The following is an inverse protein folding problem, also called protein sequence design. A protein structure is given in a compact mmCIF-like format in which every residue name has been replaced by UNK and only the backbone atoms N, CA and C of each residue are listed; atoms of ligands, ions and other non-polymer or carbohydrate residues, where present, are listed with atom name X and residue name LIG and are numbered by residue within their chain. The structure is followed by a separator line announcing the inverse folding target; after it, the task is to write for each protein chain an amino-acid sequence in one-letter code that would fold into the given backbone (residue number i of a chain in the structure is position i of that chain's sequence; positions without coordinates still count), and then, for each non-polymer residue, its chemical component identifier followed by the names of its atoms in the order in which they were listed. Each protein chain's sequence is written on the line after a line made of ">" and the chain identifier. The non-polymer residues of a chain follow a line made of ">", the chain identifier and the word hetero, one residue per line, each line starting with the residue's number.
data_IF_523755727368
#
_entry.id   IF_523755727368
#
_cell.length_a   1.000
_cell.length_b   1.000
_cell.length_c   1.000
_cell.angle_alpha   90.00
_cell.angle_beta   90.00
_cell.angle_gamma   90.00
#
_symmetry.space_group_name_H-M   'P 1'
#
loop_
_entity.id
_entity.type
_entity.pdbx_description
1 polymer ?
#
# COMPACT_ATOMS: atom_id res chain seq x y z
N UNK A 1 79.58 16.62 -28.89
CA UNK A 1 78.87 15.46 -29.04
C UNK A 1 77.76 15.64 -27.85
N UNK A 2 76.45 16.44 -27.64
CA UNK A 2 75.72 16.40 -26.48
C UNK A 2 74.31 15.38 -26.59
N UNK A 3 74.08 14.44 -25.81
CA UNK A 3 73.28 13.56 -25.56
C UNK A 3 72.31 14.32 -24.65
N UNK A 4 70.87 14.89 -25.70
CA UNK A 4 69.81 14.76 -24.90
C UNK A 4 69.47 13.79 -24.13
N UNK A 5 68.78 13.62 -22.48
CA UNK A 5 67.98 12.45 -22.44
C UNK A 5 66.81 13.21 -21.61
N UNK A 6 65.90 12.35 -22.65
CA UNK A 6 64.10 12.81 -22.60
C UNK A 6 63.36 12.27 -21.56
N UNK A 7 63.37 12.73 -20.45
CA UNK A 7 62.66 11.75 -19.57
C UNK A 7 60.99 11.93 -19.92
N UNK A 8 60.32 11.01 -19.94
CA UNK A 8 59.08 10.81 -20.33
C UNK A 8 58.51 10.31 -18.82
N UNK A 9 57.71 11.39 -18.02
CA UNK A 9 56.86 11.21 -17.32
C UNK A 9 55.76 10.70 -17.86
N UNK A 10 55.57 9.16 -17.24
CA UNK A 10 54.08 8.50 -17.36
C UNK A 10 53.51 8.90 -16.12
N UNK A 11 52.26 9.62 -16.05
CA UNK A 11 50.82 9.80 -15.64
C UNK A 11 50.04 8.66 -15.53
N UNK A 12 50.41 8.03 -14.65
CA UNK A 12 49.45 7.21 -13.94
C UNK A 12 48.14 7.53 -13.74
N UNK A 13 47.22 7.54 -14.98
CA UNK A 13 45.50 7.86 -14.50
C UNK A 13 44.99 6.95 -13.75
N UNK A 14 44.44 6.89 -12.43
CA UNK A 14 44.10 6.20 -11.71
C UNK A 14 42.84 6.19 -11.79
N UNK A 15 41.96 5.71 -12.33
CA UNK A 15 40.30 5.41 -12.17
C UNK A 15 40.07 4.96 -11.28
N UNK A 16 39.93 5.66 -10.30
CA UNK A 16 38.82 4.64 -8.83
C UNK A 16 37.24 4.19 -9.84
N UNK A 17 37.20 3.74 -9.60
CA UNK A 17 35.82 3.51 -10.10
C UNK A 17 34.97 3.45 -8.55
N UNK A 18 33.62 4.27 -8.62
CA UNK A 18 32.83 4.29 -7.26
C UNK A 18 32.96 2.84 -6.97
N UNK A 19 32.67 3.20 -5.56
CA UNK A 19 32.06 1.69 -4.46
C UNK A 19 30.79 1.47 -5.18
N UNK A 20 30.99 -0.06 -5.46
CA UNK A 20 29.67 -0.19 -5.76
C UNK A 20 28.86 -0.56 -4.33
N UNK A 21 27.97 0.20 -4.34
CA UNK A 21 26.83 0.38 -2.99
C UNK A 21 26.01 -1.13 -3.02
N UNK A 22 26.47 -2.22 -2.34
CA UNK A 22 25.46 -3.26 -2.23
C UNK A 22 23.93 -3.28 -2.74
N UNK A 23 23.49 -3.42 -3.45
CA UNK A 23 21.82 -2.84 -3.50
C UNK A 23 21.56 -3.61 -2.20
N UNK A 24 20.95 -2.73 -1.21
CA UNK A 24 20.32 -3.32 -0.28
C UNK A 24 18.74 -3.68 -0.68
N UNK A 25 18.45 -5.07 -0.45
CA UNK A 25 17.00 -5.50 -0.93
C UNK A 25 16.07 -4.93 0.73
N UNK A 26 15.36 -4.70 -0.39
CA UNK A 26 14.31 -4.32 0.95
C UNK A 26 13.70 -5.83 1.10
N UNK A 27 13.13 -5.73 2.84
CA UNK A 27 12.41 -6.87 3.40
C UNK A 27 11.72 -7.75 2.29
N UNK A 28 10.85 -7.01 1.70
CA UNK A 28 9.95 -7.29 0.82
C UNK A 28 10.66 -7.91 -1.08
N UNK A 29 11.74 -7.65 -0.76
CA UNK A 29 12.40 -7.53 -2.41
C UNK A 29 12.06 -8.91 -2.82
N UNK A 30 11.90 -9.86 -2.32
CA UNK A 30 11.64 -11.33 -2.76
C UNK A 30 10.41 -11.81 -3.12
N UNK A 31 9.20 -11.14 -2.17
CA UNK A 31 7.91 -11.23 -1.82
C UNK A 31 6.99 -10.82 -3.06
N UNK A 32 7.38 -9.92 -3.55
CA UNK A 32 6.79 -8.94 -4.41
C UNK A 32 6.58 -9.11 -5.79
N UNK A 33 7.35 -10.51 -6.04
CA UNK A 33 6.98 -10.77 -7.85
C UNK A 33 7.84 -9.57 -8.62
N UNK A 34 7.17 -9.42 -9.54
CA UNK A 34 7.49 -8.28 -10.77
C UNK A 34 7.01 -6.89 -10.63
N UNK A 35 6.22 -6.86 -9.21
CA UNK A 35 5.73 -5.45 -8.69
C UNK A 35 7.14 -4.72 -9.02
N UNK A 36 6.65 -3.49 -9.48
CA UNK A 36 7.60 -2.19 -9.76
C UNK A 36 7.38 -0.98 -8.82
N UNK A 37 6.24 -1.08 -7.56
CA UNK A 37 5.76 -0.11 -6.39
C UNK A 37 5.30 -0.69 -5.70
N UNK A 38 6.33 -0.39 -4.43
CA UNK A 38 5.69 -1.13 -2.96
C UNK A 38 5.30 -0.28 -1.97
N UNK A 39 4.53 -0.39 -1.13
CA UNK A 39 3.95 0.10 -0.04
C UNK A 39 4.38 -0.58 0.98
N UNK A 40 5.93 -0.21 1.44
CA UNK A 40 6.04 -0.97 2.83
C UNK A 40 5.48 -1.01 4.59
N UNK A 41 4.85 -1.86 4.99
CA UNK A 41 3.68 -1.47 6.10
C UNK A 41 4.61 -2.04 7.39
N UNK A 42 5.29 -1.71 8.14
CA UNK A 42 6.03 -2.00 9.11
C UNK A 42 5.83 -1.45 10.62
N UNK A 43 5.11 -2.62 11.52
CA UNK A 43 4.79 -2.40 12.84
C UNK A 43 5.96 -1.31 13.64
N UNK A 44 5.31 -0.32 14.30
CA UNK A 44 6.63 0.56 15.69
C UNK A 44 5.73 0.67 16.90
N UNK A 45 4.91 -0.28 16.64
CA UNK A 45 3.88 -0.26 18.42
C UNK A 45 2.90 -1.00 18.23
N UNK A 46 2.08 -1.68 19.35
CA UNK A 46 0.97 -2.63 18.89
C UNK A 46 0.00 -1.91 17.97
N UNK A 47 -0.30 -0.80 17.65
CA UNK A 47 -1.74 -0.63 16.52
C UNK A 47 -1.02 0.53 15.58
N UNK A 48 0.44 1.17 15.99
CA UNK A 48 1.23 1.72 15.39
C UNK A 48 1.89 1.22 14.16
N UNK A 49 2.19 1.56 13.03
CA UNK A 49 3.29 1.50 11.71
C UNK A 49 4.10 2.36 11.35
N UNK A 50 5.18 2.02 10.39
CA UNK A 50 5.92 3.31 9.89
C UNK A 50 5.85 2.68 8.24
N UNK A 51 5.10 3.70 7.73
CA UNK A 51 5.14 3.28 6.57
C UNK A 51 6.48 3.92 5.51
N UNK A 52 7.32 3.12 4.13
CA UNK A 52 8.52 3.69 3.43
C UNK A 52 7.25 3.18 2.37
N UNK A 53 7.65 3.69 1.20
CA UNK A 53 7.13 4.06 -0.43
C UNK A 53 8.43 3.51 -0.97
N UNK A 54 8.77 2.59 -2.36
CA UNK A 54 9.64 2.21 -3.17
C UNK A 54 9.07 2.51 -4.08
N UNK A 55 10.12 2.48 -5.29
CA UNK A 55 9.95 2.42 -6.99
C UNK A 55 10.95 1.19 -7.52
N UNK A 56 10.65 0.45 -8.24
CA UNK A 56 12.00 -0.55 -8.82
C UNK A 56 12.19 -0.03 -9.67
N UNK A 57 13.57 0.31 -10.14
CA UNK A 57 14.29 0.49 -11.21
C UNK A 57 15.19 -0.44 -11.78
N UNK A 58 15.41 -0.27 -12.78
CA UNK A 58 17.07 -1.32 -13.44
C UNK A 58 18.29 -1.64 -12.27
N UNK A 59 18.10 -0.93 -11.41
CA UNK A 59 19.27 -0.94 -10.87
C UNK A 59 18.73 -1.19 -9.21
N UNK A 60 17.59 -1.76 -9.11
CA UNK A 60 17.21 -2.41 -7.88
C UNK A 60 16.10 -1.47 -7.48
N UNK A 61 15.91 -1.27 -6.25
CA UNK A 61 14.79 -0.33 -5.51
C UNK A 61 15.71 0.56 -4.46
N UNK A 62 14.60 1.67 -4.87
CA UNK A 62 15.00 3.64 -4.84
C UNK A 62 13.55 3.78 -3.72
N UNK A 63 13.63 4.28 -2.57
CA UNK A 63 12.86 4.45 -1.51
C UNK A 63 12.24 5.96 -2.32
N UNK A 64 11.15 6.23 -2.47
CA UNK A 64 10.58 7.37 -2.80
C UNK A 64 9.56 8.27 -1.55
N UNK A 65 9.81 7.34 -0.63
CA UNK A 65 9.13 8.48 0.78
C UNK A 65 9.24 7.11 2.07
N UNK A 66 10.26 8.01 3.13
CA UNK A 66 10.12 7.00 4.36
C UNK A 66 9.43 7.54 5.27
N UNK A 67 9.26 6.86 6.36
CA UNK A 67 9.10 7.37 7.57
C UNK A 67 7.67 8.05 8.00
N UNK A 68 7.04 7.35 6.94
CA UNK A 68 5.41 7.99 7.25
C UNK A 68 4.61 7.02 8.09
N UNK A 69 3.86 8.18 9.39
CA UNK A 69 3.71 7.64 10.53
C UNK A 69 1.95 6.82 9.90
N UNK A 70 1.81 5.64 10.15
CA UNK A 70 0.70 4.79 10.23
C UNK A 70 -0.10 4.50 11.54
N UNK A 71 -1.30 4.07 11.35
CA UNK A 71 -2.29 3.26 12.00
C UNK A 71 -2.97 1.93 11.66
N UNK A 72 -3.18 0.96 12.37
CA UNK A 72 -3.44 -0.39 12.06
C UNK A 72 -4.40 -0.87 12.64
N UNK A 73 -4.80 -2.55 12.53
CA UNK A 73 -5.58 -2.54 13.27
C UNK A 73 -5.62 -2.66 15.05
N UNK A 74 -6.49 -2.52 15.75
CA UNK A 74 -6.60 -2.25 17.18
C UNK A 74 -6.19 -3.43 18.17
N UNK A 75 -6.11 -4.58 17.19
CA UNK A 75 -5.81 -6.23 17.38
C UNK A 75 -3.71 -5.91 16.99
N UNK A 76 -3.51 -5.22 16.73
CA UNK A 76 -2.23 -4.97 15.98
C UNK A 76 -2.17 -5.80 14.44
N UNK A 77 -1.21 -6.11 13.95
CA UNK A 77 -0.71 -6.80 12.61
C UNK A 77 -0.94 -8.43 13.08
N UNK A 78 -1.32 -8.97 12.29
CA UNK A 78 -1.66 -10.80 12.46
C UNK A 78 -1.19 -11.49 11.45
N UNK A 79 -0.73 -12.79 11.83
CA UNK A 79 -0.04 -13.70 10.13
C UNK A 79 -1.90 -14.12 9.32
N UNK A 80 -2.37 -14.10 10.15
CA UNK A 80 -3.70 -14.36 9.72
C UNK A 80 -4.97 -13.58 9.44
N UNK A 81 -5.60 -13.66 8.38
CA UNK A 81 -6.96 -12.85 8.22
C UNK A 81 -8.18 -13.32 8.54
N UNK A 82 -9.10 -12.86 9.15
CA UNK A 82 -10.63 -13.23 9.84
C UNK A 82 -11.68 -12.33 10.26
N UNK A 83 -13.14 -12.49 9.27
CA UNK A 83 -13.93 -11.45 9.62
C UNK A 83 -14.10 -10.88 10.75
N UNK A 84 -14.76 -9.62 10.99
CA UNK A 84 -15.20 -8.96 12.28
C UNK A 84 -13.54 -9.06 13.39
N UNK A 85 -12.50 -9.67 13.08
CA UNK A 85 -10.86 -9.39 14.16
C UNK A 85 -10.70 -7.85 13.23
N UNK A 86 -10.12 -7.11 14.19
CA UNK A 86 -9.34 -5.81 14.25
C UNK A 86 -8.40 -5.74 13.96
N UNK A 87 -7.66 -6.78 13.41
CA UNK A 87 -6.37 -6.67 12.81
C UNK A 87 -5.75 -6.67 11.36
N UNK A 88 -4.51 -6.38 11.13
CA UNK A 88 -4.46 -5.89 9.89
C UNK A 88 -3.22 -7.43 9.35
N UNK A 89 -3.74 -7.91 8.56
CA UNK A 89 -2.93 -8.92 8.25
C UNK A 89 -1.72 -8.76 7.17
N UNK A 90 -0.56 -9.60 7.97
CA UNK A 90 0.78 -9.33 7.12
C UNK A 90 0.87 -10.23 5.73
N UNK A 91 1.44 -9.98 4.72
CA UNK A 91 1.93 -10.59 3.70
C UNK A 91 1.83 -9.43 2.36
N UNK A 92 1.88 -10.00 1.06
CA UNK A 92 1.80 -9.05 -0.15
C UNK A 92 0.45 -8.73 -0.75
N UNK A 93 -0.11 -7.90 -0.84
CA UNK A 93 -1.79 -7.41 -1.75
C UNK A 93 -1.48 -6.61 -2.48
N UNK A 94 -2.24 -7.29 -4.03
CA UNK A 94 -1.92 -5.87 -4.76
C UNK A 94 -3.10 -4.30 -4.10
N UNK A 95 -2.86 -3.53 -4.46
CA UNK A 95 -3.46 -2.22 -4.19
C UNK A 95 -4.33 -2.08 -5.91
N UNK A 96 -5.10 -2.72 -5.76
CA UNK A 96 -6.29 -2.80 -7.03
C UNK A 96 -6.56 -1.66 -7.64
N UNK A 97 -7.75 -0.91 -7.21
CA UNK A 97 -7.99 0.16 -7.59
C UNK A 97 -8.53 1.17 -6.32
N UNK A 98 -8.50 2.77 -6.49
CA UNK A 98 -9.05 3.68 -5.34
C UNK A 98 -10.36 3.77 -5.22
N UNK A 99 -10.91 4.53 -4.71
CA UNK A 99 -12.61 5.26 -4.41
C UNK A 99 -12.50 6.19 -3.39
N UNK A 100 -13.55 7.12 -2.98
CA UNK A 100 -13.46 8.06 -2.33
C UNK A 100 -14.53 8.75 -2.21
N UNK A 101 -15.13 9.48 -1.02
CA UNK A 101 -16.09 10.66 -1.38
C UNK A 101 -15.60 12.07 -2.59
N UNK A 102 -14.41 12.29 -2.22
CA UNK A 102 -13.58 13.56 -3.28
C UNK A 102 -13.21 12.61 -4.74
N UNK A 103 -13.44 13.71 -5.65
CA UNK A 103 -12.88 13.34 -7.12
C UNK A 103 -11.31 12.62 -7.02
N UNK A 104 -11.43 12.09 -7.94
CA UNK A 104 -10.18 11.49 -8.41
C UNK A 104 -8.63 12.41 -8.29
N UNK A 105 -7.99 12.01 -7.46
CA UNK A 105 -6.71 12.86 -7.16
C UNK A 105 -5.72 12.28 -8.34
N UNK A 106 -6.16 12.00 -9.21
CA UNK A 106 -4.82 11.57 -10.36
C UNK A 106 -4.42 10.35 -9.64
N UNK A 107 -3.70 9.68 -10.60
CA UNK A 107 -2.44 8.72 -10.59
C UNK A 107 -2.90 7.51 -11.91
N UNK A 108 -2.85 6.29 -11.26
CA UNK A 108 -2.67 5.13 -12.91
C UNK A 108 -3.56 4.06 -12.45
N UNK A 109 -4.22 4.27 -11.34
CA UNK A 109 -5.09 3.63 -10.77
C UNK A 109 -6.96 3.29 -10.93
N UNK A 110 -8.11 2.42 -11.31
CA UNK A 110 -9.45 2.83 -11.54
C UNK A 110 -10.05 3.61 -10.39
N UNK A 111 -10.54 4.57 -9.93
CA UNK A 111 -11.01 5.06 -8.90
C UNK A 111 -12.89 5.26 -9.40
N UNK A 112 -13.29 5.40 -8.22
CA UNK A 112 -14.44 5.41 -8.35
C UNK A 112 -14.84 6.43 -7.05
N UNK A 113 -15.85 7.43 -7.58
CA UNK A 113 -16.22 8.59 -6.75
C UNK A 113 -17.23 7.74 -6.00
N UNK A 114 -17.30 7.83 -4.83
CA UNK A 114 -18.99 6.93 -3.84
C UNK A 114 -19.29 8.21 -2.99
N UNK A 115 -20.78 7.50 -2.71
CA UNK A 115 -21.86 8.30 -2.09
C UNK A 115 -22.47 7.38 -1.41
N UNK A 116 -23.43 8.33 -0.70
CA UNK A 116 -24.39 7.48 0.00
C UNK A 116 -24.44 5.95 -0.01
N UNK A 117 -25.03 5.54 -1.29
CA UNK A 117 -25.42 4.29 -1.86
C UNK A 117 -24.19 3.27 -2.23
N UNK A 118 -23.09 3.74 -1.68
CA UNK A 118 -21.87 3.24 -2.08
C UNK A 118 -22.37 1.90 -0.61
N UNK A 119 -21.90 0.94 -0.94
CA UNK A 119 -21.13 0.03 0.22
C UNK A 119 -19.99 -1.23 0.16
N UNK A 120 -19.29 -1.45 0.78
CA UNK A 120 -18.30 -2.79 0.95
C UNK A 120 -19.47 -3.89 1.12
N UNK A 121 -20.04 -4.44 1.07
CA UNK A 121 -20.51 -6.25 1.40
C UNK A 121 -19.73 -6.73 1.86
N UNK A 122 -19.89 -7.16 3.54
CA UNK A 122 -19.21 -7.54 4.38
C UNK A 122 -20.31 -8.92 4.81
N UNK A 123 -20.91 -8.99 4.35
CA UNK A 123 -21.92 -10.30 4.51
C UNK A 123 -21.39 -11.75 3.85
N UNK A 124 -20.67 -12.44 4.92
CA UNK A 124 -20.13 -13.86 4.39
C UNK A 124 -21.36 -14.75 3.87
N UNK A 125 -22.27 -14.65 3.76
CA UNK A 125 -23.67 -15.25 3.41
C UNK A 125 -23.76 -14.93 1.74
N UNK A 126 -23.50 -13.47 1.75
CA UNK A 126 -23.82 -12.93 0.23
C UNK A 126 -22.90 -13.22 -0.77
N UNK A 127 -23.54 -13.47 -2.02
CA UNK A 127 -23.29 -13.58 -3.08
C UNK A 127 -21.96 -12.50 -3.84
N UNK A 128 -22.23 -11.50 -3.40
CA UNK A 128 -21.46 -10.16 -4.02
C UNK A 128 -20.30 -10.04 -2.30
N UNK A 129 -20.33 -10.99 -1.37
CA UNK A 129 -19.12 -10.88 -0.72
C UNK A 129 -17.66 -10.28 -0.69
N UNK A 130 -17.38 -9.45 -0.13
CA UNK A 130 -15.76 -8.75 -0.08
C UNK A 130 -16.12 -8.14 -1.54
N UNK A 131 -16.64 -6.93 -1.81
CA UNK A 131 -17.11 -6.34 -3.37
C UNK A 131 -17.51 -4.62 -2.56
N UNK A 132 -17.09 -4.46 -3.71
CA UNK A 132 -18.15 -2.94 -3.31
C UNK A 132 -19.88 -2.88 -4.03
N UNK A 133 -20.93 -2.66 -4.04
CA UNK A 133 -21.98 -2.49 -4.16
C UNK A 133 -22.74 -1.22 -4.39
N UNK A 134 -23.65 -1.15 -5.09
CA UNK A 134 -23.78 -0.08 -4.89
C UNK A 134 -25.83 -0.51 -5.05
N UNK A 135 -26.61 0.47 -3.62
CA UNK A 135 -27.46 0.31 -3.40
C UNK A 135 -28.20 0.94 -2.43
N UNK A 136 -29.17 1.68 -2.71
CA UNK A 136 -29.99 2.32 -1.45
C UNK A 136 -30.08 1.35 -0.14
N UNK A 137 -30.18 1.81 1.04
CA UNK A 137 -29.81 0.96 2.40
C UNK A 137 -30.83 -0.22 2.02
N UNK A 138 -32.05 -0.14 2.41
CA UNK A 138 -33.37 -0.86 2.39
C UNK A 138 -33.36 -2.18 0.62
N UNK A 139 -33.10 -1.23 -0.06
CA UNK A 139 -32.67 -2.44 -1.43
C UNK A 139 -31.43 -3.34 -1.56
N UNK A 140 -30.31 -3.34 -1.02
CA UNK A 140 -29.28 -3.67 -0.76
C UNK A 140 -29.94 -5.38 -0.64
N UNK A 141 -29.61 -6.29 -1.29
CA UNK A 141 -29.20 -7.56 -1.30
C UNK A 141 -28.82 -8.71 -0.23
N UNK A 142 -28.01 -8.07 0.73
CA UNK A 142 -27.02 -8.23 1.56
C UNK A 142 -27.12 -7.83 2.99
N UNK A 143 -26.27 -8.22 3.98
CA UNK A 143 -26.90 -7.41 5.65
C UNK A 143 -25.81 -6.36 5.60
N UNK A 144 -26.51 -5.00 5.32
CA UNK A 144 -26.03 -3.69 5.44
C UNK A 144 -25.65 -3.57 7.01
N UNK A 145 -25.71 -4.57 7.83
CA UNK A 145 -25.31 -4.34 9.31
C UNK A 145 -24.22 -5.11 9.96
N UNK A 146 -24.01 -5.81 8.68
CA UNK A 146 -22.78 -6.57 8.66
C UNK A 146 -21.86 -5.72 7.32
N UNK A 147 -22.12 -4.62 6.74
CA UNK A 147 -21.28 -4.27 5.85
C UNK A 147 -21.61 -2.83 6.25
N UNK A 148 -19.71 -2.63 5.22
CA UNK A 148 -19.47 -0.85 5.34
C UNK A 148 -20.47 -0.10 4.53
N UNK A 149 -20.74 1.48 5.00
CA UNK A 149 -21.10 1.99 3.85
C UNK A 149 -19.98 2.97 3.83
N UNK A 150 -19.48 3.58 2.57
CA UNK A 150 -18.64 4.37 1.81
C UNK A 150 -18.61 5.42 2.12
N UNK A 151 -19.58 5.81 2.31
CA UNK A 151 -19.19 7.40 2.42
C UNK A 151 -19.19 7.93 4.17
N UNK A 152 -18.22 7.70 4.26
CA UNK A 152 -17.11 8.26 5.99
C UNK A 152 -16.30 9.23 5.57
N UNK A 153 -15.67 10.41 6.40
CA UNK A 153 -14.91 10.91 6.64
C UNK A 153 -13.32 10.60 6.19
N UNK A 154 -13.43 9.08 6.77
CA UNK A 154 -12.20 8.78 6.44
C UNK A 154 -11.40 7.74 4.95
N UNK A 155 -12.83 7.70 4.25
CA UNK A 155 -12.81 7.76 2.47
C UNK A 155 -12.61 8.85 1.97
N UNK A 156 -12.31 9.78 2.19
CA UNK A 156 -11.74 11.09 0.94
C UNK A 156 -11.61 10.49 0.08
N UNK A 157 -10.32 9.67 0.73
CA UNK A 157 -9.08 8.73 -0.63
C UNK A 157 -9.04 7.63 0.05
N UNK A 158 -9.37 6.47 -0.58
CA UNK A 158 -8.94 5.18 -0.06
C UNK A 158 -8.24 4.43 -1.10
N UNK A 159 -7.50 3.45 -0.88
CA UNK A 159 -7.39 2.06 -2.28
C UNK A 159 -7.71 1.27 -1.24
N UNK A 160 -8.39 -0.22 -2.04
CA UNK A 160 -8.47 -1.25 -1.64
C UNK A 160 -7.27 -2.02 -2.25
N UNK A 161 -7.14 -2.39 -0.30
CA UNK A 161 -6.05 -3.84 -0.47
C UNK A 161 -6.28 -5.09 -0.70
N UNK A 162 -5.79 -5.63 -1.55
CA UNK A 162 -6.45 -6.87 -2.08
C UNK A 162 -5.94 -8.14 -1.19
N UNK A 163 -7.02 -8.13 0.24
CA UNK A 163 -6.98 -8.92 1.11
C UNK A 163 -8.16 -9.93 1.00
N UNK A 164 -8.03 -11.03 0.68
CA UNK A 164 -9.35 -12.07 0.58
C UNK A 164 -9.78 -11.60 -0.80
N UNK A 165 -8.92 -11.75 -1.78
CA UNK A 165 -9.45 -11.25 -3.20
C UNK A 165 -10.21 -12.59 -3.86
N UNK A 166 -9.81 -13.63 -3.20
CA UNK A 166 -10.48 -14.72 -3.65
C UNK A 166 -12.10 -15.05 -3.11
N UNK A 167 -12.35 -14.01 -2.36
CA UNK A 167 -13.93 -13.61 -1.43
C UNK A 167 -14.12 -14.90 -0.75
N UNK A 168 -13.38 -15.95 -0.12
CA UNK A 168 -13.57 -17.03 0.39
C UNK A 168 -14.61 -16.71 1.93
N UNK A 169 -15.59 -17.28 2.29
CA UNK A 169 -16.27 -16.45 3.31
C UNK A 169 -15.36 -16.71 4.70
N UNK A 170 -16.23 -15.17 5.63
CA UNK A 170 -15.44 -15.06 6.68
C UNK A 170 -13.32 -15.29 6.97
N UNK A 171 -12.96 -14.75 5.71
CA UNK A 171 -11.38 -14.94 5.49
C UNK A 171 -11.00 -13.11 5.61
N UNK A 172 -11.94 -12.31 6.39
CA UNK A 172 -11.99 -11.15 6.47
C UNK A 172 -12.42 -10.37 4.72
N UNK A 173 -12.85 -8.79 5.32
CA UNK A 173 -13.31 -8.20 3.84
C UNK A 173 -12.73 -6.36 4.18
N UNK A 174 -13.41 -5.74 3.64
CA UNK A 174 -12.90 -4.03 3.69
C UNK A 174 -11.68 -3.84 4.25
N UNK A 175 -10.61 -4.25 3.45
CA UNK A 175 -9.44 -3.74 4.33
C UNK A 175 -8.61 -2.67 3.29
N UNK A 176 -8.64 -1.41 3.31
CA UNK A 176 -8.39 -0.27 3.05
C UNK A 176 -7.23 0.55 3.23
N UNK A 177 -6.82 1.63 2.37
CA UNK A 177 -5.67 2.43 2.63
C UNK A 177 -6.20 3.96 2.45
N UNK A 178 -6.51 4.13 3.62
CA UNK A 178 -7.38 5.04 3.51
C UNK A 178 -6.52 6.59 4.49
N UNK A 179 -7.63 7.69 4.64
CA UNK A 179 -7.12 8.45 5.65
C UNK A 179 -7.46 8.35 7.02
N UNK A 180 -6.27 9.00 8.10
CA UNK A 180 -6.62 8.54 9.22
C UNK A 180 -7.37 9.36 10.17
N UNK A 181 -8.48 9.15 11.48
CA UNK A 181 -9.01 9.73 11.99
C UNK A 181 -7.73 10.29 13.68
N UNK A 182 -6.28 9.79 13.12
CA UNK A 182 -5.86 9.24 14.47
C UNK A 182 -5.90 8.29 15.19
N UNK A 183 -6.59 7.49 14.99
CA UNK A 183 -6.90 6.39 16.22
C UNK A 183 -6.64 4.88 15.12
N UNK A 184 -6.31 3.51 15.94
CA UNK A 184 -6.36 2.25 14.87
C UNK A 184 -7.45 2.21 14.63
N UNK A 185 -7.69 1.29 13.68
CA UNK A 185 -8.44 0.95 12.68
C UNK A 185 -9.13 -0.83 13.19
N UNK A 186 -10.37 -0.99 12.24
CA UNK A 186 -10.51 -2.14 12.03
C UNK A 186 -9.40 -3.34 11.00
N UNK A 187 -8.40 -2.88 10.92
CA UNK A 187 -8.11 -3.59 10.39
C UNK A 187 -6.84 -3.33 8.82
N UNK A 188 -7.39 -2.08 8.38
CA UNK A 188 -7.52 -0.98 7.31
C UNK A 188 -5.70 -0.78 7.60
N UNK A 189 -5.17 0.41 6.79
CA UNK A 189 -3.78 0.94 7.01
C UNK A 189 -4.29 2.41 6.70
N UNK A 190 -4.02 3.65 7.81
CA UNK A 190 -4.65 4.80 7.73
C UNK A 190 -3.69 5.68 7.86
N UNK A 191 -3.29 6.61 7.18
CA UNK A 191 -2.30 7.24 7.20
C UNK A 191 -2.70 9.03 7.13
N UNK A 192 -1.89 9.86 7.17
CA UNK A 192 -2.63 11.52 6.73
C UNK A 192 -2.94 11.65 5.28
N UNK A 193 -3.96 12.20 5.13
CA UNK A 193 -4.86 12.48 3.45
C UNK A 193 -4.22 12.77 2.67
N UNK A 194 -3.09 14.26 3.01
CA UNK A 194 -2.50 14.58 1.83
C UNK A 194 -1.64 14.03 1.69
N UNK A 195 -0.82 13.12 2.19
CA UNK A 195 0.10 12.18 1.79
C UNK A 195 -0.62 10.61 1.05
N UNK A 196 -1.39 10.41 1.92
CA UNK A 196 -2.44 9.47 0.76
C UNK A 196 -2.56 10.21 -0.62
N UNK A 197 -2.77 11.10 -0.57
CA UNK A 197 -3.25 11.83 -2.24
C UNK A 197 -1.82 11.66 -2.76
N UNK A 198 -0.68 11.73 -2.57
CA UNK A 198 0.71 11.95 -2.98
C UNK A 198 0.66 10.15 -3.74
N UNK A 199 0.71 9.50 -2.87
CA UNK A 199 0.94 8.76 -2.72
C UNK A 199 -0.29 7.75 -4.25
N UNK A 200 -1.33 8.22 -3.97
CA UNK A 200 -2.06 7.67 -5.22
C UNK A 200 -1.82 7.89 -6.15
N UNK A 201 -1.92 8.95 -6.53
CA UNK A 201 -1.07 9.88 -7.75
C UNK A 201 -0.19 9.16 -8.17
N UNK A 202 0.68 8.76 -7.61
CA UNK A 202 2.08 8.34 -7.21
C UNK A 202 1.81 6.43 -8.06
N UNK A 203 0.76 5.88 -7.44
CA UNK A 203 0.40 4.20 -8.11
C UNK A 203 -0.11 4.17 -9.15
N UNK A 204 0.45 3.06 -9.56
CA UNK A 204 0.01 2.18 -11.20
C UNK A 204 -0.58 1.11 -10.82
N UNK A 205 -1.17 0.83 -12.33
CA UNK A 205 -1.58 -0.98 -11.77
C UNK A 205 -0.04 -1.72 -11.65
N UNK A 206 -0.90 -2.79 -10.49
CA UNK A 206 0.65 -3.85 -10.38
C UNK A 206 1.05 -2.90 -9.35
N UNK A 207 0.90 -1.93 -8.18
CA UNK A 207 1.50 -1.86 -7.20
C UNK A 207 0.44 -2.71 -5.94
N UNK A 208 1.87 -2.76 -5.12
CA UNK A 208 1.14 -3.81 -3.86
C UNK A 208 1.80 -3.08 -2.65
N UNK A 209 0.75 -3.59 -1.53
CA UNK A 209 1.12 -3.29 -0.10
C UNK A 209 2.15 -4.63 -0.19
N UNK A 210 3.09 -4.37 1.01
CA UNK A 210 3.89 -5.43 1.95
C UNK A 210 3.84 -4.91 3.41
N UNK A 211 3.16 -6.03 4.44
CA UNK A 211 2.76 -6.01 5.53
C UNK A 211 3.77 -6.78 6.22
N UNK A 212 4.01 -6.00 7.30
CA UNK A 212 5.33 -7.35 7.76
C UNK A 212 4.85 -6.37 9.67
N UNK A 213 5.70 -7.57 10.63
CA UNK A 213 5.90 -6.83 12.16
C UNK A 213 7.40 -6.43 11.95
#
# INVERSE_FOLDING_TARGET
>A
MRRLVVLLCASAISVTAPPATADVIPWFGNSVGNATQVVSVVAVGHSTAKIDVYQRTRTGWTPVAAGIPAHVGSAGITPQTKEGEPSTPMGTYPLDSAFGTAPNPGGGLPYVQVGSDHWWDSDPSSPTYNTMQVCKKAQCSFNTAASENLAIPQYRHAVVIGINKTRTPGAGSAYFFHATDGGPTAGCVAIDDATLVKIIGWLRPGAVMAIAK
#
